data_IF_276424164534
#
_entry.id   IF_276424164534
#
_cell.length_a   1.000
_cell.length_b   1.000
_cell.length_c   1.000
_cell.angle_alpha   90.00
_cell.angle_beta   90.00
_cell.angle_gamma   90.00
#
_symmetry.space_group_name_H-M   'P 1'
#
loop_
_entity.id
_entity.type
_entity.pdbx_description
1 polymer ?
#
# COMPACT_ATOMS: atom_id res chain seq x y z
N UNK A 1 -45.28 10.85 27.99
CA UNK A 1 -46.14 10.96 29.20
C UNK A 1 -46.29 10.08 30.05
N UNK A 2 -46.10 9.72 31.11
CA UNK A 2 -46.40 8.66 32.07
C UNK A 2 -47.97 8.52 32.81
N UNK A 3 -48.75 7.52 32.37
CA UNK A 3 -50.00 7.35 33.09
C UNK A 3 -49.91 5.73 34.56
N UNK A 4 -50.06 6.43 35.59
CA UNK A 4 -49.49 5.79 36.80
C UNK A 4 -50.53 4.55 37.41
N UNK A 5 -50.10 3.94 38.34
CA UNK A 5 -50.84 2.79 38.74
C UNK A 5 -51.30 3.09 40.18
N UNK A 6 -52.78 2.42 40.29
CA UNK A 6 -53.58 2.68 41.42
C UNK A 6 -54.25 0.98 42.11
N UNK A 7 -53.39 0.97 42.75
CA UNK A 7 -53.69 0.23 43.93
C UNK A 7 -55.02 0.26 44.76
N UNK A 8 -56.36 -0.33 44.92
CA UNK A 8 -57.34 -0.08 45.65
C UNK A 8 -56.65 -1.11 47.33
N UNK A 9 -56.91 -0.11 48.07
CA UNK A 9 -56.51 -1.05 49.91
C UNK A 9 -58.36 -1.56 49.97
N UNK A 10 -58.22 -2.67 50.36
CA UNK A 10 -59.30 -2.88 51.19
C UNK A 10 -58.95 -2.28 52.95
N UNK A 11 -60.47 -2.19 53.33
CA UNK A 11 -60.53 -1.73 54.86
C UNK A 11 -61.97 -2.50 55.22
N UNK A 12 -61.46 -3.28 56.04
CA UNK A 12 -62.16 -3.90 57.21
C UNK A 12 -63.08 -2.99 58.19
N UNK A 13 -64.34 -3.43 58.28
CA UNK A 13 -64.85 -2.40 59.41
C UNK A 13 -64.85 -2.95 60.54
N UNK A 14 -64.56 -2.56 62.03
CA UNK A 14 -64.87 -2.84 63.08
C UNK A 14 -66.24 -2.97 63.51
N UNK A 15 -66.64 -3.91 64.53
CA UNK A 15 -68.21 -3.09 65.26
C UNK A 15 -67.81 -2.18 66.36
N UNK A 16 -68.27 -1.18 66.53
CA UNK A 16 -68.03 -0.26 67.52
C UNK A 16 -68.76 -0.84 69.00
N UNK A 17 -69.40 -2.19 69.33
CA UNK A 17 -69.52 -1.69 70.35
C UNK A 17 -69.26 -3.22 71.40
N UNK A 18 -68.31 -4.32 70.55
CA UNK A 18 -67.84 -5.16 71.05
C UNK A 18 -66.52 -5.79 70.42
N UNK A 19 -65.52 -4.35 69.34
CA UNK A 19 -64.07 -4.65 69.26
C UNK A 19 -64.08 -5.99 68.55
N UNK A 20 -64.40 -7.35 68.81
CA UNK A 20 -64.17 -8.19 67.65
C UNK A 20 -64.67 -8.73 66.28
N UNK A 21 -63.98 -8.94 65.52
CA UNK A 21 -64.26 -9.56 64.40
C UNK A 21 -65.58 -11.28 64.05
N UNK A 22 -66.82 -10.72 63.45
CA UNK A 22 -67.63 -11.87 63.32
C UNK A 22 -67.66 -12.70 62.05
N UNK A 23 -67.80 -13.83 61.94
CA UNK A 23 -67.73 -14.42 60.80
C UNK A 23 -69.15 -15.68 60.94
N UNK A 24 -70.04 -15.39 59.68
CA UNK A 24 -71.32 -16.31 59.62
C UNK A 24 -71.58 -16.51 57.96
N UNK A 25 -72.65 -17.09 57.71
CA UNK A 25 -72.81 -18.79 57.86
C UNK A 25 -73.32 -19.59 56.54
N UNK A 26 -73.59 -21.02 56.88
CA UNK A 26 -73.87 -21.70 55.48
C UNK A 26 -75.45 -22.61 56.23
N UNK A 27 -76.01 -23.01 54.98
CA UNK A 27 -77.31 -23.52 54.92
C UNK A 27 -77.56 -24.92 54.03
N UNK A 28 -78.20 -25.48 54.55
CA UNK A 28 -78.77 -26.67 53.92
C UNK A 28 -79.93 -26.65 53.51
N UNK A 29 -80.26 -27.92 52.17
CA UNK A 29 -81.46 -27.82 51.30
C UNK A 29 -83.31 -28.40 51.79
N UNK A 30 -84.16 -28.47 50.70
CA UNK A 30 -85.01 -29.15 50.88
C UNK A 30 -84.85 -29.58 49.45
N UNK A 31 -86.38 -30.78 49.21
CA UNK A 31 -86.55 -31.55 47.98
C UNK A 31 -88.33 -31.37 48.10
N UNK A 32 -89.38 -32.55 47.14
CA UNK A 32 -90.04 -32.29 46.11
C UNK A 32 -91.22 -31.87 45.72
N UNK A 33 -91.45 -31.62 44.65
CA UNK A 33 -92.64 -32.05 43.85
C UNK A 33 -93.41 -30.81 43.24
N UNK A 34 -94.28 -30.98 42.13
CA UNK A 34 -94.24 -32.37 40.81
C UNK A 34 -95.48 -31.80 39.41
N UNK A 35 -95.74 -32.30 38.56
CA UNK A 35 -96.52 -32.20 37.61
C UNK A 35 -96.56 -31.03 36.08
N UNK A 36 -96.12 -31.67 35.32
CA UNK A 36 -96.82 -31.10 34.14
C UNK A 36 -95.77 -32.27 32.53
N UNK A 37 -96.72 -32.66 32.05
CA UNK A 37 -95.64 -33.62 30.98
C UNK A 37 -96.23 -33.95 29.58
N UNK A 38 -97.73 -32.68 29.28
CA UNK A 38 -98.21 -33.62 27.50
C UNK A 38 -97.87 -31.97 26.56
N UNK A 39 -98.06 -30.89 26.88
CA UNK A 39 -98.33 -29.64 26.03
C UNK A 39 -96.48 -29.21 25.78
N UNK A 40 -95.63 -29.47 25.71
CA UNK A 40 -94.38 -28.93 25.63
C UNK A 40 -93.71 -29.87 24.43
N UNK A 41 -94.18 -31.19 24.09
CA UNK A 41 -93.20 -31.70 22.89
C UNK A 41 -92.97 -31.10 21.53
N UNK A 42 -94.40 -30.57 21.15
CA UNK A 42 -94.63 -30.20 19.84
C UNK A 42 -94.41 -28.78 19.55
N UNK A 43 -94.56 -28.02 20.44
CA UNK A 43 -94.16 -26.53 20.88
C UNK A 43 -92.66 -26.87 20.57
N UNK A 44 -91.61 -27.69 21.67
CA UNK A 44 -90.57 -27.75 21.48
C UNK A 44 -89.67 -28.45 20.06
N UNK A 45 -90.52 -29.30 19.06
CA UNK A 45 -90.14 -29.57 18.09
C UNK A 45 -89.94 -28.65 16.89
N UNK A 46 -91.55 -27.72 16.80
CA UNK A 46 -91.53 -26.57 15.73
C UNK A 46 -90.06 -25.60 15.90
N UNK A 47 -90.01 -25.02 17.05
CA UNK A 47 -88.85 -24.52 17.68
C UNK A 47 -87.30 -25.12 17.34
N UNK A 48 -87.12 -26.27 17.90
CA UNK A 48 -86.15 -27.09 16.83
C UNK A 48 -85.84 -26.98 15.55
N UNK A 49 -86.82 -27.65 15.26
CA UNK A 49 -86.22 -27.44 13.54
C UNK A 49 -86.23 -26.18 12.58
N UNK A 50 -86.96 -24.98 13.35
CA UNK A 50 -86.54 -23.73 12.69
C UNK A 50 -85.57 -23.11 13.71
N UNK A 51 -84.70 -23.63 14.41
CA UNK A 51 -83.96 -23.46 14.99
C UNK A 51 -82.42 -23.99 14.78
N UNK A 52 -82.79 -25.18 14.11
CA UNK A 52 -81.34 -26.06 12.79
C UNK A 52 -81.37 -25.42 11.37
N UNK A 53 -82.68 -24.82 11.21
CA UNK A 53 -82.69 -24.08 10.06
C UNK A 53 -82.27 -22.66 9.48
N UNK A 54 -82.22 -21.88 11.02
CA UNK A 54 -81.65 -20.93 10.89
C UNK A 54 -80.15 -21.04 11.30
N UNK A 55 -79.49 -22.20 11.94
CA UNK A 55 -78.05 -22.58 12.36
C UNK A 55 -77.59 -22.87 10.64
N UNK A 56 -78.20 -23.69 10.01
CA UNK A 56 -77.66 -24.23 8.34
C UNK A 56 -77.45 -22.99 7.85
N UNK A 57 -78.05 -22.31 7.78
CA UNK A 57 -78.15 -20.75 6.61
C UNK A 57 -76.67 -19.93 7.62
N UNK A 58 -77.11 -19.91 8.40
CA UNK A 58 -75.50 -19.07 9.30
C UNK A 58 -74.57 -19.95 9.03
N UNK A 59 -74.17 -21.08 9.11
CA UNK A 59 -73.07 -22.08 8.77
C UNK A 59 -72.81 -21.64 7.32
N UNK A 60 -73.63 -21.91 6.75
CA UNK A 60 -73.66 -21.49 4.46
C UNK A 60 -73.46 -20.16 4.64
N UNK A 61 -73.47 -19.37 5.26
CA UNK A 61 -72.84 -17.43 5.05
C UNK A 61 -71.54 -17.88 5.59
N UNK A 62 -71.16 -18.39 6.77
CA UNK A 62 -70.06 -18.00 6.99
C UNK A 62 -69.10 -19.12 6.36
N UNK A 63 -69.14 -20.32 6.07
CA UNK A 63 -68.67 -20.74 5.03
C UNK A 63 -67.82 -19.68 3.67
N UNK A 64 -69.40 -19.19 2.80
CA UNK A 64 -68.97 -18.41 2.07
C UNK A 64 -68.30 -17.28 2.51
N UNK A 65 -68.37 -16.75 3.63
CA UNK A 65 -66.78 -15.96 3.76
C UNK A 65 -66.06 -16.28 4.18
N UNK A 66 -65.81 -17.48 5.08
CA UNK A 66 -64.39 -17.89 5.01
C UNK A 66 -63.66 -18.19 3.43
N UNK A 67 -64.58 -18.55 2.42
CA UNK A 67 -63.83 -19.19 1.20
C UNK A 67 -63.41 -17.35 0.39
N UNK A 68 -64.23 -16.12 1.11
CA UNK A 68 -63.66 -15.29 0.55
C UNK A 68 -62.87 -14.89 1.21
N UNK A 69 -62.54 -14.70 2.54
CA UNK A 69 -61.54 -14.59 3.16
C UNK A 69 -60.01 -15.91 2.78
N UNK A 70 -60.01 -16.69 2.69
CA UNK A 70 -59.18 -17.53 1.42
C UNK A 70 -58.97 -17.14 0.41
N UNK A 71 -59.76 -16.71 0.02
CA UNK A 71 -59.36 -15.84 -1.89
C UNK A 71 -58.32 -15.04 -1.33
N UNK A 72 -58.99 -13.77 -0.63
CA UNK A 72 -58.18 -12.53 -0.32
C UNK A 72 -56.82 -12.62 0.00
N UNK A 73 -56.80 -13.64 0.99
CA UNK A 73 -55.19 -14.73 1.85
C UNK A 73 -54.53 -14.73 0.53
N UNK A 74 -54.92 -15.42 -0.24
CA UNK A 74 -54.41 -15.70 -1.50
C UNK A 74 -53.54 -14.61 -2.31
N UNK A 75 -54.71 -13.72 -2.70
CA UNK A 75 -54.50 -12.56 -3.33
C UNK A 75 -53.31 -11.93 -3.04
N UNK A 76 -53.02 -11.47 -1.04
CA UNK A 76 -52.35 -10.89 -0.50
C UNK A 76 -50.99 -11.47 -1.17
N UNK A 77 -50.83 -12.43 -0.84
CA UNK A 77 -49.84 -13.86 -0.59
C UNK A 77 -49.16 -13.50 -2.76
N UNK A 78 -49.78 -13.15 -3.23
CA UNK A 78 -49.63 -12.99 -4.62
C UNK A 78 -48.89 -11.59 -4.31
N UNK A 79 -49.70 -10.73 -4.16
CA UNK A 79 -48.93 -9.52 -3.62
C UNK A 79 -47.94 -8.79 -3.53
N UNK A 80 -47.73 -9.40 -2.26
CA UNK A 80 -46.46 -9.78 -1.47
C UNK A 80 -45.35 -10.77 -2.25
N UNK A 81 -45.53 -11.55 -3.03
CA UNK A 81 -44.52 -12.05 -4.12
C UNK A 81 -44.27 -11.21 -4.80
N UNK A 82 -44.86 -9.87 -6.04
CA UNK A 82 -44.68 -9.36 -6.58
C UNK A 82 -43.98 -8.39 -6.35
N UNK A 83 -44.51 -7.39 -4.77
CA UNK A 83 -43.16 -6.74 -3.76
C UNK A 83 -41.65 -6.60 -3.97
N UNK A 84 -41.76 -8.56 -3.64
CA UNK A 84 -40.37 -8.77 -3.51
C UNK A 84 -39.77 -8.73 -4.38
N UNK A 85 -40.13 -9.78 -5.98
CA UNK A 85 -39.74 -9.47 -6.72
C UNK A 85 -39.96 -8.00 -7.26
N UNK A 86 -40.25 -6.79 -7.20
CA UNK A 86 -40.13 -5.76 -7.44
C UNK A 86 -39.21 -4.73 -6.92
N UNK A 87 -38.94 -4.90 -5.80
CA UNK A 87 -37.86 -4.34 -4.93
C UNK A 87 -36.61 -5.48 -5.04
N UNK A 88 -36.22 -6.56 -5.36
CA UNK A 88 -34.85 -6.91 -6.45
C UNK A 88 -34.82 -6.23 -7.54
N UNK A 89 -35.40 -5.98 -8.35
CA UNK A 89 -35.15 -5.13 -9.36
C UNK A 89 -34.65 -3.82 -8.89
N UNK A 90 -35.40 -3.32 -7.78
CA UNK A 90 -34.72 -1.75 -7.43
C UNK A 90 -33.34 -1.69 -7.67
N UNK A 91 -33.22 -3.16 -6.49
CA UNK A 91 -31.64 -3.35 -6.08
C UNK A 91 -30.78 -3.51 -7.14
N UNK A 92 -30.89 -4.38 -8.30
CA UNK A 92 -30.22 -4.87 -9.46
C UNK A 92 -30.26 -3.50 -10.00
N UNK A 93 -31.16 -2.08 -10.55
CA UNK A 93 -31.04 -0.71 -10.87
C UNK A 93 -29.88 -0.14 -10.41
N UNK A 94 -30.27 -0.16 -8.81
CA UNK A 94 -29.37 1.12 -7.99
C UNK A 94 -27.72 0.09 -8.49
N UNK A 95 -27.82 -1.00 -8.26
CA UNK A 95 -26.35 -1.85 -8.68
C UNK A 95 -25.59 -1.08 -10.14
N UNK A 96 -26.56 -1.60 -11.12
CA UNK A 96 -26.32 -0.83 -12.29
C UNK A 96 -25.62 0.43 -12.27
N UNK A 97 -26.71 1.79 -11.46
CA UNK A 97 -26.47 2.96 -11.70
C UNK A 97 -25.26 3.74 -10.80
N UNK A 98 -25.01 2.27 -9.80
CA UNK A 98 -23.20 2.77 -8.96
C UNK A 98 -22.56 2.30 -9.53
N UNK A 99 -22.33 1.12 -10.89
CA UNK A 99 -21.24 0.68 -11.61
C UNK A 99 -21.18 1.97 -12.47
N UNK A 100 -22.07 2.35 -13.07
CA UNK A 100 -22.23 4.14 -14.00
C UNK A 100 -21.58 5.04 -12.72
N UNK A 101 -21.71 5.32 -12.07
CA UNK A 101 -21.42 6.31 -11.56
C UNK A 101 -19.68 5.84 -11.35
N UNK A 102 -19.11 4.80 -10.76
CA UNK A 102 -18.09 4.75 -10.72
C UNK A 102 -17.08 4.39 -12.17
N UNK A 103 -18.07 4.09 -13.34
CA UNK A 103 -17.61 4.23 -14.65
C UNK A 103 -17.32 5.80 -14.95
N UNK A 104 -18.18 6.91 -14.94
CA UNK A 104 -17.92 8.28 -15.02
C UNK A 104 -16.77 8.51 -14.34
N UNK A 105 -16.46 8.29 -12.95
CA UNK A 105 -15.27 9.01 -12.39
C UNK A 105 -14.00 8.38 -13.06
N UNK A 106 -13.91 6.79 -13.10
CA UNK A 106 -12.52 6.58 -13.75
C UNK A 106 -12.31 7.36 -15.18
N UNK A 107 -13.53 7.96 -16.04
CA UNK A 107 -13.61 8.36 -17.06
C UNK A 107 -12.94 9.95 -16.87
N UNK A 108 -13.29 10.65 -15.64
CA UNK A 108 -12.67 11.86 -15.64
C UNK A 108 -11.16 11.38 -15.05
N UNK A 109 -10.68 10.95 -14.46
CA UNK A 109 -9.37 10.45 -14.20
C UNK A 109 -8.28 10.53 -15.18
N UNK A 110 -8.99 9.54 -16.18
CA UNK A 110 -8.46 9.41 -17.69
C UNK A 110 -8.24 10.66 -18.20
N UNK A 111 -9.48 11.82 -18.34
CA UNK A 111 -9.26 12.71 -18.38
C UNK A 111 -8.75 14.03 -18.33
N UNK A 112 -8.06 13.49 -16.64
CA UNK A 112 -7.48 14.65 -15.80
C UNK A 112 -5.98 14.22 -16.24
N UNK A 113 -5.32 12.50 -16.37
CA UNK A 113 -4.42 11.83 -16.52
C UNK A 113 -3.99 12.23 -18.50
N UNK A 114 -4.79 12.45 -18.85
CA UNK A 114 -4.77 13.41 -20.64
C UNK A 114 -4.54 14.79 -20.52
N UNK A 115 -4.99 15.65 -19.83
CA UNK A 115 -4.72 17.40 -18.91
C UNK A 115 -3.01 17.51 -19.03
N UNK A 116 -2.92 16.56 -17.89
CA UNK A 116 -1.34 16.46 -17.44
C UNK A 116 -0.27 16.11 -18.18
N UNK A 117 -0.76 14.96 -19.20
CA UNK A 117 0.31 14.73 -20.42
C UNK A 117 0.29 15.54 -21.43
N UNK A 118 -0.74 16.53 -21.70
CA UNK A 118 -0.67 17.42 -22.71
C UNK A 118 0.63 18.48 -22.06
N UNK A 119 0.13 18.95 -20.96
CA UNK A 119 0.94 20.18 -20.30
C UNK A 119 2.52 19.43 -20.17
N UNK A 120 3.38 17.98 -20.23
CA UNK A 120 3.77 17.77 -19.85
C UNK A 120 4.49 17.50 -21.30
N UNK A 121 3.59 17.49 -21.77
CA UNK A 121 4.39 17.45 -23.64
C UNK A 121 4.61 18.89 -24.07
N UNK A 122 3.66 20.37 -23.95
CA UNK A 122 3.89 21.42 -24.04
C UNK A 122 4.81 22.45 -23.34
N UNK A 123 5.53 21.40 -22.08
CA UNK A 123 6.05 21.90 -21.49
C UNK A 123 8.25 21.10 -21.79
N UNK A 124 7.22 20.34 -22.89
CA UNK A 124 8.45 19.53 -23.31
C UNK A 124 9.65 20.10 -24.32
N UNK A 125 7.61 20.88 -24.96
CA UNK A 125 8.00 21.66 -26.37
C UNK A 125 8.65 23.09 -25.86
N UNK A 126 8.69 23.50 -25.43
CA UNK A 126 8.78 24.81 -24.74
C UNK A 126 10.71 24.75 -24.45
N UNK A 127 10.93 23.66 -23.33
CA UNK A 127 12.39 23.21 -23.26
C UNK A 127 13.43 22.51 -24.42
N UNK A 128 12.95 22.12 -25.57
CA UNK A 128 13.42 21.77 -26.60
C UNK A 128 13.71 23.55 -27.80
N UNK A 129 12.73 24.25 -27.83
CA UNK A 129 12.47 25.62 -28.28
C UNK A 129 14.07 26.42 -27.31
N UNK A 130 13.49 26.13 -26.15
CA UNK A 130 14.76 27.41 -24.97
C UNK A 130 16.02 26.49 -25.60
N UNK A 131 16.50 25.20 -25.78
CA UNK A 131 17.86 24.53 -26.19
C UNK A 131 18.01 24.61 -27.15
N UNK A 132 17.09 24.93 -28.41
CA UNK A 132 17.89 25.08 -29.83
C UNK A 132 18.43 26.87 -29.75
N UNK A 133 17.36 27.83 -28.59
CA UNK A 133 17.97 29.15 -28.63
C UNK A 133 19.23 29.12 -27.65
N UNK A 134 19.37 28.82 -26.90
CA UNK A 134 20.90 28.52 -26.05
C UNK A 134 21.63 28.24 -27.38
N UNK A 135 21.68 27.25 -28.08
CA UNK A 135 22.31 27.16 -28.97
C UNK A 135 23.25 27.89 -30.08
N UNK A 136 22.07 28.59 -30.72
CA UNK A 136 22.26 29.91 -31.30
C UNK A 136 22.85 30.89 -30.70
N UNK A 137 22.23 31.72 -29.90
CA UNK A 137 22.91 32.20 -28.61
C UNK A 137 24.67 32.37 -28.73
N UNK A 138 25.27 30.92 -28.18
CA UNK A 138 26.35 30.93 -28.02
C UNK A 138 27.22 30.02 -29.11
N UNK A 139 26.97 30.42 -30.07
CA UNK A 139 27.65 30.02 -31.27
C UNK A 139 28.06 28.74 -31.28
N UNK A 140 27.47 28.07 -31.00
CA UNK A 140 27.39 26.23 -31.48
C UNK A 140 27.22 25.83 -32.50
N UNK A 141 27.75 25.53 -33.14
CA UNK A 141 27.71 25.07 -34.46
C UNK A 141 27.13 23.20 -34.09
N UNK A 142 26.80 22.86 -35.23
CA UNK A 142 26.55 22.02 -35.41
C UNK A 142 27.67 20.57 -35.66
N UNK A 143 27.89 20.45 -34.82
CA UNK A 143 28.64 19.30 -34.80
C UNK A 143 27.74 17.85 -35.40
N UNK A 144 27.88 18.37 -36.33
CA UNK A 144 26.55 16.97 -37.26
C UNK A 144 27.67 16.11 -37.72
N UNK A 145 29.19 16.03 -37.53
CA UNK A 145 29.95 15.19 -37.86
C UNK A 145 30.25 14.37 -36.55
N UNK A 146 29.81 14.38 -35.13
CA UNK A 146 29.75 13.31 -34.56
C UNK A 146 28.74 12.67 -35.18
N UNK A 147 29.78 11.22 -35.73
CA UNK A 147 29.24 10.15 -36.06
C UNK A 147 29.76 9.66 -34.88
N UNK A 148 28.68 9.14 -33.95
CA UNK A 148 28.89 8.18 -33.11
C UNK A 148 29.57 6.83 -34.05
N UNK A 149 30.56 6.06 -33.50
CA UNK A 149 31.30 4.68 -34.26
C UNK A 149 30.12 4.00 -34.02
N UNK A 150 29.96 2.84 -35.20
CA UNK A 150 28.79 1.94 -34.89
C UNK A 150 29.15 0.87 -33.22
N UNK A 151 30.29 0.88 -32.89
CA UNK A 151 30.75 0.23 -31.89
C UNK A 151 30.35 0.67 -30.98
N UNK A 152 30.45 1.82 -30.81
CA UNK A 152 29.63 3.03 -29.47
C UNK A 152 27.97 2.28 -28.92
N UNK A 153 27.56 2.40 -30.01
CA UNK A 153 25.87 2.49 -30.14
C UNK A 153 25.52 0.58 -29.60
N UNK A 154 26.38 0.09 -30.29
CA UNK A 154 26.19 -1.60 -29.68
C UNK A 154 27.04 -1.91 -28.42
N UNK A 155 27.88 -1.37 -27.83
CA UNK A 155 28.46 -1.16 -26.72
C UNK A 155 27.33 -0.44 -25.40
N UNK A 156 27.16 0.31 -26.22
CA UNK A 156 26.20 1.38 -25.00
C UNK A 156 24.57 0.17 -24.92
N UNK A 157 24.32 -0.25 -25.72
CA UNK A 157 22.82 -1.36 -25.90
C UNK A 157 23.24 -2.39 -25.09
N UNK A 158 24.87 -3.01 -25.09
CA UNK A 158 24.97 -4.48 -24.81
C UNK A 158 24.96 -3.88 -22.79
N UNK A 159 26.00 -2.93 -22.68
CA UNK A 159 26.50 -2.79 -21.38
C UNK A 159 25.29 -1.84 -20.63
N UNK A 160 24.31 -1.56 -20.91
CA UNK A 160 22.91 -0.75 -20.50
C UNK A 160 22.29 -1.76 -20.50
N UNK A 161 22.00 -3.08 -21.40
CA UNK A 161 21.43 -4.69 -20.41
C UNK A 161 22.32 -5.31 -19.94
N UNK A 162 23.39 -4.87 -19.84
CA UNK A 162 24.60 -5.93 -18.83
C UNK A 162 24.08 -4.66 -17.01
N UNK A 163 23.48 -3.74 -17.08
CA UNK A 163 23.69 -2.94 -16.31
C UNK A 163 21.91 -3.30 -15.54
N UNK A 164 21.75 -4.06 -16.45
CA UNK A 164 19.79 -5.02 -16.23
C UNK A 164 20.00 -5.80 -15.80
N UNK A 165 21.28 -6.64 -15.96
CA UNK A 165 21.88 -7.99 -15.18
C UNK A 165 22.37 -7.58 -14.04
N UNK A 166 21.81 -6.69 -13.11
CA UNK A 166 21.60 -6.64 -11.97
C UNK A 166 20.43 -7.23 -10.95
N UNK A 167 19.96 -8.13 -11.92
CA UNK A 167 19.21 -9.03 -10.66
C UNK A 167 19.88 -10.13 -9.96
N UNK A 168 19.94 -9.88 -8.87
CA UNK A 168 19.89 -10.30 -8.10
C UNK A 168 19.98 -11.82 -8.11
N UNK A 169 20.85 -13.16 -8.20
CA UNK A 169 20.40 -14.27 -8.52
C UNK A 169 19.65 -15.01 -7.16
N UNK A 170 20.15 -15.02 -5.96
CA UNK A 170 19.70 -14.99 -4.48
C UNK A 170 19.47 -13.38 -3.50
N UNK A 171 18.73 -12.87 -3.34
CA UNK A 171 18.12 -12.35 -1.63
C UNK A 171 18.32 -12.51 -0.84
N UNK A 172 19.14 -12.60 0.55
CA UNK A 172 18.97 -13.01 1.56
C UNK A 172 19.26 -12.00 2.50
N UNK A 173 17.55 -12.24 3.51
CA UNK A 173 17.20 -11.23 4.22
C UNK A 173 17.56 -12.01 6.02
N UNK A 174 18.20 -11.59 6.81
CA UNK A 174 18.19 -11.38 8.13
C UNK A 174 17.40 -10.73 9.01
N UNK A 175 16.51 -10.71 9.22
CA UNK A 175 15.58 -9.74 9.89
C UNK A 175 15.70 -10.37 11.77
N UNK A 176 16.19 -9.59 12.80
CA UNK A 176 17.28 -9.87 14.23
C UNK A 176 16.71 -8.85 15.02
N UNK A 177 15.89 -10.04 15.96
CA UNK A 177 15.62 -9.08 17.42
C UNK A 177 16.54 -9.43 18.38
N UNK A 178 15.92 -8.80 19.68
CA UNK A 178 16.45 -9.52 20.86
C UNK A 178 15.81 -10.58 21.93
N UNK A 179 16.06 -11.63 22.33
CA UNK A 179 15.19 -12.84 23.01
C UNK A 179 14.38 -12.27 23.92
N UNK A 180 14.76 -11.17 24.64
CA UNK A 180 13.93 -10.59 25.75
C UNK A 180 14.06 -9.20 25.04
N UNK A 181 13.07 -8.86 24.27
CA UNK A 181 12.74 -7.48 23.74
C UNK A 181 10.96 -6.78 24.83
N UNK A 182 11.14 -5.93 24.98
CA UNK A 182 9.78 -5.12 25.67
C UNK A 182 9.00 -4.61 24.68
N UNK A 183 9.55 -4.65 23.41
CA UNK A 183 8.75 -3.42 22.46
C UNK A 183 7.82 -4.41 22.00
N UNK A 184 7.52 -5.73 21.81
CA UNK A 184 6.42 -6.37 21.50
C UNK A 184 6.32 -6.41 19.49
N UNK A 185 7.47 -7.00 19.13
CA UNK A 185 7.69 -6.41 17.69
C UNK A 185 6.94 -7.84 16.58
N UNK A 186 6.94 -8.78 17.54
CA UNK A 186 6.53 -9.70 16.52
C UNK A 186 5.20 -9.44 15.46
N UNK A 187 4.00 -9.04 15.59
CA UNK A 187 3.37 -8.19 14.11
C UNK A 187 4.25 -7.31 13.59
N UNK A 188 5.18 -6.44 13.83
CA UNK A 188 5.83 -5.56 12.69
C UNK A 188 6.90 -6.73 11.70
N UNK A 189 7.60 -7.55 12.77
CA UNK A 189 8.74 -8.38 12.52
C UNK A 189 7.62 -9.77 11.29
N UNK A 190 6.47 -10.20 11.93
CA UNK A 190 5.77 -10.80 10.83
C UNK A 190 5.17 -10.42 9.36
N UNK A 191 5.00 -9.19 9.45
CA UNK A 191 4.75 -8.18 8.41
C UNK A 191 5.73 -8.04 7.30
N UNK A 192 6.73 -7.35 7.88
CA UNK A 192 8.17 -7.54 7.08
C UNK A 192 8.87 -8.55 6.38
N UNK A 193 8.80 -9.32 7.01
CA UNK A 193 9.12 -10.72 6.81
C UNK A 193 8.25 -11.25 5.65
N UNK A 194 6.49 -11.93 5.82
CA UNK A 194 5.81 -12.07 4.61
C UNK A 194 5.84 -11.02 3.49
N UNK A 195 6.46 -9.95 3.50
CA UNK A 195 6.63 -8.66 2.29
C UNK A 195 7.62 -9.29 1.12
N UNK A 196 8.50 -9.34 2.42
CA UNK A 196 10.04 -10.08 1.44
C UNK A 196 9.64 -11.47 1.16
N UNK A 197 9.34 -12.28 2.15
CA UNK A 197 8.91 -13.54 1.29
C UNK A 197 7.89 -13.82 -0.11
N UNK A 198 6.70 -12.82 0.50
CA UNK A 198 5.70 -13.52 -0.42
C UNK A 198 5.33 -12.57 -2.14
N UNK A 199 5.88 -11.48 -0.95
CA UNK A 199 5.73 -9.92 -2.62
C UNK A 199 7.03 -9.87 -3.46
N UNK A 200 8.62 -10.36 -2.73
CA UNK A 200 9.68 -10.04 -3.36
C UNK A 200 10.33 -11.59 -3.16
N UNK A 201 9.63 -12.27 -3.03
CA UNK A 201 10.20 -13.89 -3.02
C UNK A 201 11.60 -14.01 -1.94
N UNK A 202 12.22 -13.12 -1.76
CA UNK A 202 13.03 -13.27 -1.35
C UNK A 202 13.63 -14.52 -0.17
N UNK A 203 14.61 -15.01 0.20
CA UNK A 203 14.95 -16.27 0.97
C UNK A 203 15.24 -15.31 2.22
N UNK A 204 14.15 -15.32 3.23
CA UNK A 204 13.98 -14.96 4.72
C UNK A 204 14.53 -15.27 6.01
N UNK A 205 15.10 -15.36 6.49
CA UNK A 205 15.70 -15.76 8.04
C UNK A 205 15.17 -15.02 9.04
N UNK A 206 14.41 -15.24 10.12
CA UNK A 206 14.72 -14.62 11.59
C UNK A 206 15.08 -14.87 12.51
N UNK A 207 16.21 -14.10 13.40
CA UNK A 207 17.23 -14.47 14.09
C UNK A 207 16.58 -13.64 15.64
N UNK A 208 17.07 -14.31 16.62
CA UNK A 208 17.00 -13.69 18.21
C UNK A 208 18.21 -13.81 18.22
N UNK A 209 18.46 -13.01 19.13
CA UNK A 209 19.83 -12.46 19.63
C UNK A 209 19.55 -13.05 21.10
N UNK A 210 20.45 -13.18 21.68
CA UNK A 210 20.46 -14.63 23.10
C UNK A 210 21.15 -13.10 24.10
N UNK A 211 20.68 -13.73 25.83
CA UNK A 211 20.86 -12.47 26.56
C UNK A 211 22.84 -12.91 26.68
N UNK A 212 22.89 -14.32 26.13
CA UNK A 212 24.47 -14.73 26.60
C UNK A 212 25.56 -14.94 25.48
N UNK A 213 26.36 -14.17 25.51
CA UNK A 213 27.39 -14.12 24.45
C UNK A 213 26.76 -13.64 23.11
N UNK A 214 26.00 -12.51 22.51
CA UNK A 214 25.07 -11.92 21.63
C UNK A 214 26.00 -11.50 20.82
N UNK A 215 27.13 -11.28 20.74
CA UNK A 215 28.13 -10.80 19.82
C UNK A 215 28.61 -11.77 18.87
N UNK A 216 28.49 -13.08 19.79
CA UNK A 216 29.20 -13.89 18.65
C UNK A 216 28.16 -14.70 18.28
N UNK A 217 27.25 -15.26 19.05
CA UNK A 217 26.02 -15.53 18.25
C UNK A 217 25.31 -15.05 16.79
N UNK A 218 25.38 -13.58 17.25
CA UNK A 218 25.29 -12.83 16.25
C UNK A 218 26.25 -12.63 14.72
N UNK A 219 26.94 -12.30 15.22
CA UNK A 219 28.10 -12.91 14.10
C UNK A 219 28.25 -13.96 13.31
N UNK A 220 28.16 -15.17 13.81
CA UNK A 220 28.13 -16.82 13.77
C UNK A 220 26.82 -16.69 12.46
N UNK A 221 25.73 -16.04 13.05
CA UNK A 221 24.33 -15.98 12.33
C UNK A 221 24.96 -14.91 10.67
N UNK A 222 25.20 -14.13 10.94
CA UNK A 222 25.70 -13.58 9.68
C UNK A 222 26.44 -13.82 8.98
N UNK A 223 27.63 -14.07 9.52
CA UNK A 223 28.44 -15.24 8.74
C UNK A 223 27.59 -16.26 7.63
N UNK A 224 26.61 -17.13 8.51
CA UNK A 224 26.17 -17.90 7.51
C UNK A 224 25.22 -17.69 6.56
N UNK A 225 25.01 -16.16 6.96
CA UNK A 225 23.78 -15.62 5.77
C UNK A 225 24.20 -15.16 4.81
N UNK A 226 26.06 -14.62 4.59
CA UNK A 226 26.91 -14.23 3.39
C UNK A 226 27.01 -15.55 2.91
N UNK A 227 27.34 -16.38 3.55
CA UNK A 227 27.33 -17.57 3.05
C UNK A 227 28.74 -18.20 1.98
N UNK A 228 28.36 -18.11 0.77
CA UNK A 228 29.12 -18.16 -0.56
C UNK A 228 29.71 -16.44 -1.01
N UNK A 229 29.49 -15.43 -0.21
CA UNK A 229 30.31 -14.57 -0.48
C UNK A 229 30.22 -13.57 -2.04
N UNK A 230 29.19 -14.38 -2.96
CA UNK A 230 28.60 -13.90 -4.04
C UNK A 230 28.46 -12.27 -4.20
N UNK A 231 29.20 -11.87 -5.35
CA UNK A 231 28.57 -10.66 -5.86
C UNK A 231 27.43 -10.68 -6.72
N UNK A 232 26.37 -11.77 -6.87
CA UNK A 232 25.43 -11.63 -7.88
C UNK A 232 23.69 -12.07 -6.67
N UNK A 233 24.19 -12.14 -5.17
CA UNK A 233 23.72 -11.92 -3.92
C UNK A 233 23.66 -10.17 -3.39
N UNK A 234 22.03 -10.23 -2.85
CA UNK A 234 22.10 -9.26 -2.10
C UNK A 234 21.41 -9.77 -0.42
N UNK A 235 22.73 -9.02 0.00
CA UNK A 235 22.80 -9.30 1.43
C UNK A 235 21.04 -8.14 2.31
N UNK A 236 20.21 -8.61 3.20
CA UNK A 236 19.25 -7.25 3.18
C UNK A 236 19.74 -7.52 5.29
N UNK A 237 20.06 -7.17 5.69
CA UNK A 237 20.25 -7.26 7.34
C UNK A 237 19.48 -5.99 8.07
N UNK A 238 18.38 -6.53 9.15
CA UNK A 238 17.51 -5.75 9.78
C UNK A 238 17.65 -6.17 11.43
N UNK A 239 17.90 -4.97 11.43
CA UNK A 239 17.82 -4.73 13.20
C UNK A 239 16.60 -4.17 13.64
N UNK A 240 15.64 -4.35 14.77
CA UNK A 240 14.79 -3.94 15.35
C UNK A 240 14.61 -4.05 16.46
N UNK A 241 14.83 -2.94 17.23
CA UNK A 241 15.04 -2.95 19.17
C UNK A 241 15.95 -1.66 19.79
N UNK A 242 16.25 -2.39 20.57
CA UNK A 242 16.62 -0.68 21.25
C UNK A 242 18.09 -0.65 20.81
N UNK A 243 18.60 0.57 21.12
CA UNK A 243 19.59 1.66 20.38
C UNK A 243 20.37 2.62 21.73
N UNK A 244 21.85 2.30 21.86
CA UNK A 244 22.49 3.80 22.54
C UNK A 244 23.15 3.90 22.18
N UNK A 245 24.14 5.08 22.21
CA UNK A 245 25.38 5.56 22.08
C UNK A 245 26.14 5.32 23.31
N UNK A 246 27.53 4.71 23.62
CA UNK A 246 28.30 4.98 24.61
C UNK A 246 28.60 6.34 24.88
N UNK A 247 28.60 6.55 26.28
CA UNK A 247 29.19 8.28 26.67
C UNK A 247 30.98 7.77 26.46
N UNK A 248 31.27 7.15 26.68
CA UNK A 248 33.04 7.12 26.24
C UNK A 248 33.59 6.89 24.82
N UNK A 249 33.40 5.91 24.32
CA UNK A 249 33.78 5.45 23.13
C UNK A 249 32.96 5.74 22.00
N UNK A 250 31.94 6.30 22.24
CA UNK A 250 31.03 7.11 21.59
C UNK A 250 29.91 5.46 20.27
N UNK A 251 30.82 4.27 21.16
CA UNK A 251 29.81 3.24 20.13
C UNK A 251 28.19 3.09 20.37
N UNK A 252 27.87 2.92 18.81
CA UNK A 252 26.52 2.20 18.76
C UNK A 252 26.31 0.85 19.52
N UNK A 253 25.20 1.19 20.49
CA UNK A 253 25.20 -0.31 21.22
C UNK A 253 23.68 -0.81 21.04
N UNK A 254 23.32 -1.95 20.42
CA UNK A 254 22.52 -2.33 20.40
C UNK A 254 22.12 -3.49 22.03
N UNK A 255 20.69 -3.12 22.01
CA UNK A 255 19.93 -4.08 23.46
C UNK A 255 18.44 -4.22 23.41
N UNK A 256 18.40 -5.30 24.53
CA UNK A 256 17.09 -6.11 24.41
C UNK A 256 16.06 -5.26 25.18
N UNK A 257 16.49 -4.31 25.90
CA UNK A 257 16.04 -3.54 26.56
C UNK A 257 16.77 -2.39 27.64
N UNK A 258 15.97 -1.64 27.41
CA UNK A 258 16.75 -0.82 28.18
C UNK A 258 17.52 -0.83 30.16
N UNK A 259 19.06 -1.01 30.31
CA UNK A 259 19.72 -1.89 30.88
C UNK A 259 20.03 -3.05 31.17
N UNK A 260 19.60 -3.46 29.85
CA UNK A 260 19.55 -4.92 29.61
C UNK A 260 20.95 -5.48 29.22
N UNK A 261 21.32 -6.51 28.71
CA UNK A 261 22.57 -7.27 27.93
C UNK A 261 22.39 -6.49 26.56
N UNK A 262 23.16 -5.97 26.01
CA UNK A 262 23.55 -5.25 24.66
C UNK A 262 24.97 -5.53 24.29
N UNK A 263 25.16 -5.14 22.90
CA UNK A 263 26.57 -5.32 22.27
C UNK A 263 26.99 -4.21 21.64
N UNK A 264 28.26 -3.90 21.15
CA UNK A 264 28.48 -2.85 20.01
C UNK A 264 27.89 -3.54 18.62
N UNK A 265 27.43 -2.63 17.99
CA UNK A 265 27.02 -3.07 16.45
C UNK A 265 27.99 -2.73 15.44
N UNK A 266 28.93 -2.15 15.51
CA UNK A 266 30.00 -1.80 14.50
C UNK A 266 30.78 -3.22 13.85
N UNK A 267 30.86 -4.22 14.82
CA UNK A 267 31.40 -5.60 14.45
C UNK A 267 30.35 -6.69 14.04
N UNK A 268 28.98 -6.54 13.67
CA UNK A 268 28.09 -7.07 12.61
C UNK A 268 28.36 -6.62 11.25
N UNK A 269 28.40 -5.01 11.47
CA UNK A 269 28.20 -4.06 10.13
C UNK A 269 29.48 -4.38 9.24
N UNK A 270 30.81 -4.21 9.95
CA UNK A 270 31.92 -4.85 9.35
C UNK A 270 32.09 -5.88 8.38
N UNK A 271 31.26 -6.83 9.38
CA UNK A 271 31.33 -8.12 8.22
C UNK A 271 30.67 -8.68 6.97
N UNK A 272 29.45 -7.44 6.93
CA UNK A 272 28.47 -6.55 5.76
C UNK A 272 29.50 -5.81 4.81
N UNK A 273 30.03 -4.93 5.29
CA UNK A 273 30.81 -4.01 4.79
C UNK A 273 32.06 -4.53 4.07
N UNK A 274 32.21 -5.65 4.70
CA UNK A 274 33.85 -6.46 3.90
C UNK A 274 32.94 -7.39 3.08
N UNK A 275 31.79 -7.56 2.97
CA UNK A 275 31.56 -8.91 2.03
C UNK A 275 31.67 -8.57 0.59
N UNK A 276 31.36 -8.98 -0.13
CA UNK A 276 31.71 -9.24 -2.05
C UNK A 276 30.19 -8.91 -2.21
N UNK A 277 29.07 -9.73 -1.89
CA UNK A 277 27.92 -9.18 -1.88
C UNK A 277 27.36 -8.08 -1.63
N UNK A 278 26.29 -7.15 -2.23
CA UNK A 278 25.80 -5.76 -1.89
C UNK A 278 25.43 -5.95 -0.44
N UNK A 279 25.29 -5.21 0.04
CA UNK A 279 24.13 -5.15 1.16
C UNK A 279 23.14 -3.88 1.80
N UNK A 280 22.40 -3.85 2.02
CA UNK A 280 20.78 -3.24 2.80
C UNK A 280 20.69 -3.42 3.99
N UNK A 281 21.40 -2.66 4.86
CA UNK A 281 21.42 -2.37 6.75
C UNK A 281 19.82 -1.52 6.78
N UNK A 282 19.32 -2.17 7.55
CA UNK A 282 17.88 -1.63 7.84
C UNK A 282 17.74 -1.41 9.61
N UNK A 283 18.08 -0.48 10.11
CA UNK A 283 18.10 -0.15 11.36
C UNK A 283 16.52 0.55 12.24
N UNK A 284 15.93 -0.04 12.76
CA UNK A 284 14.55 -0.01 13.67
C UNK A 284 15.34 0.52 15.30
N UNK A 285 15.69 1.51 15.33
CA UNK A 285 16.36 1.38 17.25
C UNK A 285 16.71 3.13 17.02
N UNK A 286 16.66 3.77 18.01
CA UNK A 286 17.09 4.81 18.51
C UNK A 286 18.62 5.01 18.34
N UNK A 287 18.63 6.20 18.27
CA UNK A 287 20.16 6.41 17.99
C UNK A 287 21.15 5.60 16.38
N UNK A 288 20.65 5.06 15.89
CA UNK A 288 21.09 4.63 14.99
C UNK A 288 22.62 5.23 14.08
N UNK A 289 22.61 6.75 14.25
CA UNK A 289 23.79 7.22 13.44
C UNK A 289 24.63 7.11 13.80
N UNK A 290 25.25 6.47 15.24
CA UNK A 290 26.92 6.68 15.24
C UNK A 290 27.46 5.31 14.76
N UNK A 291 26.79 4.84 14.10
CA UNK A 291 27.27 3.72 12.58
C UNK A 291 28.38 4.14 11.78
N UNK A 292 29.53 4.20 12.01
CA UNK A 292 30.69 4.50 11.23
C UNK A 292 30.62 4.35 10.07
N UNK A 293 30.98 5.61 8.95
CA UNK A 293 30.97 5.49 7.92
C UNK A 293 32.40 4.58 7.61
N UNK A 294 32.48 3.12 6.82
CA UNK A 294 33.76 2.89 6.79
C UNK A 294 34.83 3.35 5.82
N UNK A 295 36.29 4.11 6.09
CA UNK A 295 36.98 5.09 5.85
C UNK A 295 38.02 3.92 4.56
N UNK A 296 37.46 2.55 4.85
CA UNK A 296 38.25 2.01 3.86
C UNK A 296 37.77 0.75 3.05
N UNK A 297 36.48 0.79 2.10
CA UNK A 297 35.78 -0.26 1.32
C UNK A 297 36.49 -1.33 1.09
N UNK A 298 36.01 -2.39 0.86
CA UNK A 298 36.76 -3.45 0.04
C UNK A 298 36.32 -3.34 -1.41
N UNK A 299 37.31 -3.90 -2.19
CA UNK A 299 36.73 -3.01 -3.71
C UNK A 299 35.72 -4.16 -4.43
N UNK A 300 34.66 -3.58 -4.55
CA UNK A 300 33.48 -4.55 -5.70
C UNK A 300 32.12 -4.77 -5.25
N UNK A 301 31.76 -4.17 -3.86
CA UNK A 301 30.43 -3.83 -3.48
C UNK A 301 29.67 -2.63 -2.87
N UNK A 302 28.69 -2.58 -2.68
CA UNK A 302 27.94 -1.66 -2.13
C UNK A 302 27.15 -1.95 -1.02
N UNK A 303 27.18 -0.90 -0.08
CA UNK A 303 26.81 -1.05 1.46
C UNK A 303 25.76 0.07 1.34
N UNK A 304 24.28 0.13 1.31
CA UNK A 304 23.67 0.95 1.80
C UNK A 304 23.01 1.02 3.16
N UNK A 305 22.61 1.94 4.13
CA UNK A 305 22.24 2.18 5.27
C UNK A 305 20.54 2.88 5.29
N UNK A 306 19.75 2.64 6.06
CA UNK A 306 18.53 3.27 6.23
C UNK A 306 18.41 3.15 7.42
N UNK A 307 18.62 3.76 8.37
CA UNK A 307 18.11 4.21 10.23
C UNK A 307 17.16 5.02 10.14
N UNK A 308 16.54 4.22 11.56
CA UNK A 308 14.42 4.79 11.18
C UNK A 308 14.83 6.18 11.94
N UNK A 309 15.48 6.47 12.71
CA UNK A 309 16.24 7.33 13.62
C UNK A 309 17.47 8.01 13.31
N UNK A 310 17.94 9.49 13.67
CA UNK A 310 19.00 10.14 13.72
C UNK A 310 18.93 10.22 15.00
N UNK A 311 20.01 11.48 15.25
CA UNK A 311 21.30 11.80 16.47
C UNK A 311 20.19 11.51 17.71
N UNK A 312 18.89 12.17 17.58
CA UNK A 312 18.08 13.05 18.69
C UNK A 312 17.04 12.64 19.10
N UNK A 313 16.33 11.54 18.57
CA UNK A 313 15.14 11.00 18.73
C UNK A 313 14.85 9.17 19.17
N UNK A 314 13.59 9.10 20.06
CA UNK A 314 13.07 7.56 20.40
C UNK A 314 12.24 7.29 19.58
N UNK A 315 12.60 5.95 18.80
CA UNK A 315 11.67 5.25 18.09
C UNK A 315 10.24 4.94 18.17
N UNK A 316 8.92 4.98 17.22
CA UNK A 316 7.50 5.30 17.88
C UNK A 316 7.30 4.25 17.58
N UNK A 317 6.53 3.45 18.57
CA UNK A 317 6.47 2.01 18.28
C UNK A 317 4.69 2.20 17.95
N UNK A 318 3.94 1.04 17.00
CA UNK A 318 2.46 1.17 16.62
C UNK A 318 2.54 2.03 14.99
N UNK A 319 1.55 1.75 14.25
CA UNK A 319 0.98 1.59 12.94
C UNK A 319 1.95 2.55 12.12
N UNK A 320 2.44 3.97 13.03
CA UNK A 320 3.91 4.68 11.95
C UNK A 320 5.00 4.84 12.63
N UNK A 321 5.54 3.38 13.29
CA UNK A 321 6.62 3.38 13.07
C UNK A 321 7.44 3.18 11.63
N UNK A 322 8.92 3.22 11.98
CA UNK A 322 9.48 3.20 10.52
C UNK A 322 9.87 1.93 10.09
N UNK A 323 9.72 0.94 11.05
CA UNK A 323 9.25 -0.71 10.06
C UNK A 323 7.66 -0.81 9.45
N UNK A 324 6.82 -0.25 10.38
CA UNK A 324 5.63 -0.37 9.97
C UNK A 324 5.20 0.41 8.26
N UNK A 325 5.76 1.79 8.70
CA UNK A 325 5.75 2.88 7.20
C UNK A 325 6.74 2.21 6.12
N UNK A 326 7.92 1.68 6.08
CA UNK A 326 8.91 1.16 5.14
C UNK A 326 7.86 -0.32 4.76
N UNK A 327 7.33 -1.65 5.55
CA UNK A 327 6.50 -2.80 5.41
C UNK A 327 5.32 -1.96 4.04
N UNK A 328 4.76 -1.33 4.30
CA UNK A 328 3.58 -0.70 3.28
C UNK A 328 4.12 0.02 2.08
N UNK A 329 5.19 0.72 1.88
CA UNK A 329 6.21 1.47 0.94
C UNK A 329 6.85 0.27 0.16
N UNK A 330 7.53 -0.80 0.81
CA UNK A 330 8.21 -1.86 0.38
C UNK A 330 6.95 -2.45 -0.40
N UNK A 331 5.76 -2.97 -0.14
CA UNK A 331 4.91 -3.96 -0.17
C UNK A 331 4.01 -3.03 -1.67
N UNK A 332 4.01 -1.93 -1.40
CA UNK A 332 3.40 -0.88 -2.19
C UNK A 332 4.37 -0.96 -3.60
N UNK A 333 5.56 -0.73 -3.39
CA UNK A 333 6.68 -1.00 -4.79
C UNK A 333 6.52 -2.57 -5.12
N UNK A 334 6.48 -3.62 -4.48
CA UNK A 334 6.36 -4.92 -5.35
C UNK A 334 5.24 -5.20 -6.34
N UNK A 335 4.30 -4.50 -6.07
CA UNK A 335 3.36 -3.95 -6.88
C UNK A 335 3.69 -3.64 -8.69
N UNK A 336 5.31 -2.26 -8.36
CA UNK A 336 5.40 -1.52 -9.29
C UNK A 336 6.45 -2.12 -10.33
N UNK A 337 7.05 -3.01 -9.31
CA UNK A 337 8.28 -3.81 -10.21
C UNK A 337 9.22 -3.24 -8.94
N UNK A 338 10.54 -2.65 -10.29
CA UNK A 338 11.66 -2.33 -9.36
C UNK A 338 11.85 -1.32 -8.88
N UNK A 339 12.41 -0.93 -7.39
CA UNK A 339 12.61 -0.17 -7.09
C UNK A 339 13.71 0.68 -6.43
N UNK A 340 14.35 1.27 -6.95
CA UNK A 340 15.62 1.98 -5.82
C UNK A 340 15.52 2.07 -4.22
N UNK A 341 16.35 1.62 -3.70
CA UNK A 341 16.26 2.42 -1.54
C UNK A 341 16.54 3.51 -1.91
N UNK A 342 16.87 4.42 -3.00
CA UNK A 342 16.71 5.96 -2.49
C UNK A 342 15.49 6.51 -2.73
N UNK A 343 14.93 5.55 -3.95
CA UNK A 343 13.59 5.97 -3.90
C UNK A 343 12.17 5.67 -3.21
N UNK A 344 12.35 4.09 -2.24
CA UNK A 344 12.13 3.66 -1.33
C UNK A 344 12.04 4.59 -0.17
N UNK A 345 13.18 4.62 0.36
CA UNK A 345 13.43 5.96 1.56
C UNK A 345 12.92 7.08 1.40
N UNK A 346 12.88 7.99 0.13
CA UNK A 346 12.25 8.88 -0.07
C UNK A 346 10.62 8.61 0.20
N UNK A 347 10.19 7.58 -0.06
CA UNK A 347 8.60 7.73 0.04
C UNK A 347 7.93 7.56 1.26
N UNK A 348 8.89 6.48 2.07
CA UNK A 348 9.14 6.60 4.01
C UNK A 348 9.08 7.59 4.69
N UNK A 349 9.85 8.53 4.40
CA UNK A 349 10.34 10.32 4.95
C UNK A 349 9.16 10.96 4.00
N UNK A 350 8.59 11.08 3.39
CA UNK A 350 7.28 11.44 2.70
C UNK A 350 6.00 11.00 3.55
N UNK A 351 5.70 10.08 3.75
CA UNK A 351 4.57 9.18 4.74
C UNK A 351 5.06 10.31 5.89
N UNK A 352 6.34 9.57 6.50
CA UNK A 352 6.54 10.13 8.37
C UNK A 352 6.22 11.50 8.59
N UNK A 353 6.82 11.90 7.19
CA UNK A 353 6.70 14.44 6.93
C UNK A 353 4.97 14.32 7.23
N UNK A 354 4.39 13.53 6.43
CA UNK A 354 3.26 14.13 6.46
C UNK A 354 2.13 13.47 6.79
N UNK A 355 2.31 13.01 8.44
CA UNK A 355 1.48 12.70 9.81
C UNK A 355 1.34 13.38 9.93
N UNK A 356 -0.23 13.22 10.99
CA UNK A 356 -0.54 14.78 11.67
C UNK A 356 0.04 14.43 12.76
N UNK A 357 0.57 14.18 13.12
CA UNK A 357 1.64 14.03 14.75
C UNK A 357 2.63 14.30 14.33
N UNK A 358 3.43 15.40 13.58
CA UNK A 358 4.67 16.15 13.46
C UNK A 358 5.36 15.98 14.35
N UNK A 359 5.32 16.15 15.81
CA UNK A 359 5.84 17.25 16.30
C UNK A 359 7.04 16.61 17.27
N UNK A 360 6.86 14.76 16.99
CA UNK A 360 7.51 13.51 17.44
C UNK A 360 7.90 12.77 16.83
N UNK A 361 8.32 13.06 15.52
CA UNK A 361 8.28 11.96 14.41
C UNK A 361 9.87 12.50 14.43
N UNK A 362 10.50 11.16 14.79
CA UNK A 362 12.10 10.81 14.26
C UNK A 362 11.95 11.10 12.95
N UNK A 363 13.29 11.63 11.86
CA UNK A 363 13.31 11.38 10.63
C UNK A 363 14.18 10.50 10.68
N UNK A 364 13.87 9.41 9.76
CA UNK A 364 14.85 8.40 9.00
C UNK A 364 15.56 8.95 8.36
N UNK A 365 17.33 8.05 8.53
CA UNK A 365 18.18 9.03 7.38
C UNK A 365 18.73 7.46 6.49
N UNK A 366 19.32 8.47 4.99
CA UNK A 366 19.77 7.31 4.58
C UNK A 366 21.09 7.80 4.29
N UNK A 367 21.97 6.38 4.60
CA UNK A 367 23.69 6.68 3.79
C UNK A 367 24.23 5.70 2.82
N UNK A 368 25.19 5.91 2.20
CA UNK A 368 25.79 5.09 1.28
C UNK A 368 26.99 4.65 2.32
N UNK A 369 27.27 3.36 2.83
CA UNK A 369 28.38 3.25 3.88
C UNK A 369 29.79 2.71 2.94
N UNK A 370 29.44 2.00 1.89
CA UNK A 370 30.39 1.62 0.81
C UNK A 370 29.94 1.57 -0.54
N UNK A 371 30.58 2.15 -1.63
CA UNK A 371 30.13 1.98 -3.10
C UNK A 371 31.69 1.94 -3.82
N UNK A 372 31.09 1.20 -4.85
CA UNK A 372 32.01 0.86 -6.36
C UNK A 372 32.21 2.01 -7.02
N UNK A 373 32.18 3.42 -6.73
CA UNK A 373 31.89 4.57 -7.71
C UNK A 373 31.05 4.99 -8.36
N UNK A 374 30.39 3.54 -9.12
CA UNK A 374 29.64 3.17 -10.20
C UNK A 374 28.03 3.04 -9.75
N UNK A 375 27.74 2.86 -8.77
CA UNK A 375 26.53 2.56 -8.48
C UNK A 375 25.69 3.62 -7.66
N UNK A 376 24.58 4.23 -8.38
CA UNK A 376 23.76 4.78 -7.47
C UNK A 376 22.85 4.63 -6.33
N UNK A 377 22.45 3.79 -6.30
CA UNK A 377 21.57 3.10 -5.37
C UNK A 377 20.98 1.26 -5.60
N UNK A 378 20.84 0.54 -4.42
CA UNK A 378 20.52 -0.68 -4.54
C UNK A 378 19.20 -0.83 -5.11
N UNK A 379 18.79 -1.64 -6.06
CA UNK A 379 17.70 -1.82 -6.26
C UNK A 379 17.05 -3.22 -6.05
N UNK A 380 15.67 -2.97 -5.31
CA UNK A 380 14.85 -3.64 -5.10
C UNK A 380 13.85 -4.68 -6.05
N UNK A 381 13.87 -5.36 -6.06
CA UNK A 381 12.86 -6.22 -7.35
C UNK A 381 11.94 -7.42 -7.05
N UNK A 382 11.29 -7.66 -7.08
CA UNK A 382 10.94 -9.27 -7.36
C UNK A 382 11.54 -10.54 -7.95
N UNK A 383 12.17 -11.51 -6.92
CA UNK A 383 12.70 -12.65 -7.79
C UNK A 383 11.83 -13.14 -8.65
N UNK A 384 12.10 -13.31 -10.43
CA UNK A 384 11.58 -14.05 -10.89
C UNK A 384 11.32 -15.31 -10.97
N UNK A 385 10.09 -16.33 -10.93
CA UNK A 385 10.07 -17.55 -10.58
C UNK A 385 10.79 -18.19 -11.69
N UNK A 386 11.67 -19.57 -11.32
CA UNK A 386 11.95 -20.54 -12.24
C UNK A 386 11.64 -21.00 -13.39
N UNK A 387 12.14 -20.58 -14.61
CA UNK A 387 10.86 -20.24 -15.61
C UNK A 387 10.16 -22.43 -16.09
N UNK A 388 9.24 -22.17 -15.77
CA UNK A 388 8.32 -23.09 -16.35
C UNK A 388 8.49 -22.57 -18.02
N UNK A 389 8.92 -23.72 -18.56
CA UNK A 389 9.44 -23.77 -19.71
C UNK A 389 7.91 -23.53 -20.80
N UNK A 390 7.26 -22.50 -21.20
CA UNK A 390 6.13 -22.29 -22.04
C UNK A 390 7.11 -21.14 -22.86
N UNK A 391 6.84 -21.54 -24.16
CA UNK A 391 7.57 -20.27 -25.50
C UNK A 391 6.37 -19.45 -25.58
N UNK A 392 6.39 -17.99 -26.08
CA UNK A 392 5.78 -17.36 -26.75
C UNK A 392 4.66 -16.59 -25.50
N UNK A 393 3.97 -15.87 -25.66
CA UNK A 393 4.58 -14.28 -26.83
C UNK A 393 4.67 -12.77 -26.24
N UNK A 394 5.25 -12.21 -26.79
CA UNK A 394 5.85 -10.72 -26.38
C UNK A 394 4.60 -9.92 -25.83
N UNK A 395 4.13 -9.58 -24.24
CA UNK A 395 3.22 -8.89 -23.95
C UNK A 395 3.55 -7.41 -23.98
N UNK A 396 2.43 -6.40 -24.52
CA UNK A 396 3.17 -5.21 -24.38
C UNK A 396 3.14 -4.54 -23.39
N UNK A 397 4.28 -3.59 -23.31
CA UNK A 397 4.92 -2.72 -22.12
C UNK A 397 3.11 -1.90 -21.55
N UNK A 398 3.23 -2.30 -19.98
CA UNK A 398 2.07 -1.70 -19.21
C UNK A 398 2.18 0.21 -18.76
N UNK A 399 1.43 0.76 -19.52
CA UNK A 399 1.42 2.22 -19.49
C UNK A 399 1.59 2.77 -17.62
N UNK A 400 3.44 2.45 -17.24
CA UNK A 400 3.97 3.23 -16.16
C UNK A 400 4.10 4.87 -17.41
N UNK A 401 4.30 6.01 -16.44
CA UNK A 401 4.78 7.51 -17.11
C UNK A 401 5.86 7.38 -17.61
N UNK A 402 6.34 7.20 -18.03
CA UNK A 402 7.82 7.02 -18.70
C UNK A 402 8.18 8.56 -19.08
N UNK A 403 9.45 8.64 -18.12
CA UNK A 403 9.77 10.23 -18.27
C UNK A 403 11.10 10.01 -19.23
N UNK A 404 10.58 10.45 -20.51
CA UNK A 404 12.01 10.80 -21.60
C UNK A 404 12.94 11.84 -21.41
N UNK A 405 13.92 11.22 -21.09
CA UNK A 405 14.97 12.32 -20.65
C UNK A 405 15.73 12.83 -22.29
N UNK A 406 15.32 13.78 -23.05
CA UNK A 406 16.00 14.18 -24.02
C UNK A 406 17.41 15.31 -23.42
N UNK A 407 18.45 14.42 -23.41
CA UNK A 407 19.91 14.92 -23.38
C UNK A 407 20.45 15.76 -24.27
N UNK A 408 20.66 16.87 -24.88
CA UNK A 408 21.57 17.31 -25.92
C UNK A 408 23.09 17.64 -25.65
N UNK A 409 23.74 17.33 -26.03
CA UNK A 409 25.23 17.46 -25.77
C UNK A 409 25.81 18.34 -26.63
N UNK A 410 26.31 19.78 -25.90
CA UNK A 410 27.34 20.88 -26.96
C UNK A 410 28.34 20.72 -26.67
N UNK A 411 29.09 20.60 -27.85
CA UNK A 411 30.66 20.59 -27.37
C UNK A 411 31.44 21.84 -27.89
N UNK A 412 32.51 22.60 -27.52
CA UNK A 412 32.97 23.69 -28.18
C UNK A 412 34.30 22.82 -28.40
N UNK A 413 34.52 22.96 -29.88
CA UNK A 413 36.02 22.52 -30.56
C UNK A 413 36.39 21.70 -30.48
N UNK A 414 37.22 20.73 -31.53
CA UNK A 414 37.99 19.21 -31.46
C UNK A 414 37.08 17.61 -31.16
N UNK A 415 37.95 16.49 -32.10
CA UNK A 415 36.95 15.94 -32.02
C UNK A 415 36.99 14.96 -30.94
N UNK A 416 35.95 14.21 -30.81
CA UNK A 416 35.79 13.00 -29.44
C UNK A 416 36.53 11.37 -30.06
N UNK A 417 38.07 11.81 -29.33
CA UNK A 417 38.83 11.17 -29.85
C UNK A 417 39.01 9.51 -29.12
N UNK A 418 38.05 10.05 -27.46
CA UNK A 418 37.81 8.88 -26.82
C UNK A 418 36.80 9.30 -26.53
N UNK A 419 35.41 7.69 -26.61
CA UNK A 419 34.08 8.14 -25.85
C UNK A 419 33.74 7.21 -25.12
N UNK A 420 34.78 6.28 -24.47
CA UNK A 420 34.48 5.65 -23.26
C UNK A 420 34.49 6.44 -21.86
N UNK A 421 35.02 7.26 -21.61
CA UNK A 421 34.55 8.46 -20.37
C UNK A 421 33.14 8.98 -20.83
N UNK A 422 32.44 8.99 -22.04
CA UNK A 422 30.94 9.46 -22.33
C UNK A 422 30.62 8.04 -22.16
N UNK A 423 30.56 7.55 -22.25
CA UNK A 423 30.03 5.76 -22.19
C UNK A 423 29.56 5.26 -20.81
N UNK A 424 30.77 5.83 -19.94
CA UNK A 424 31.08 5.72 -18.54
C UNK A 424 30.30 6.86 -17.70
N UNK A 425 29.78 8.12 -18.35
CA UNK A 425 29.37 8.54 -17.70
C UNK A 425 27.41 8.64 -17.97
N UNK A 426 27.59 8.26 -19.50
CA UNK A 426 25.50 7.62 -19.65
C UNK A 426 25.51 6.26 -19.15
N UNK A 427 26.42 5.80 -18.81
CA UNK A 427 26.11 4.07 -17.51
C UNK A 427 26.33 4.63 -15.93
N UNK A 428 26.19 6.23 -15.94
CA UNK A 428 25.74 6.67 -14.22
C UNK A 428 24.43 7.04 -14.98
N UNK A 429 23.56 7.04 -15.52
CA UNK A 429 22.28 7.38 -15.60
C UNK A 429 21.15 6.59 -14.13
N UNK A 430 20.44 7.69 -13.89
CA UNK A 430 19.48 7.13 -13.07
C UNK A 430 19.07 5.48 -13.67
N UNK A 431 18.42 4.37 -12.16
CA UNK A 431 17.84 3.22 -12.64
C UNK A 431 16.72 3.26 -12.69
N UNK A 432 15.77 4.08 -13.15
CA UNK A 432 14.55 4.63 -13.37
C UNK A 432 14.62 4.68 -14.98
N UNK A 433 16.11 5.24 -15.64
CA UNK A 433 15.99 5.46 -16.72
C UNK A 433 15.66 3.98 -17.83
N UNK A 434 15.00 3.69 -18.30
CA UNK A 434 13.90 2.67 -19.13
C UNK A 434 14.63 2.24 -20.58
N UNK A 435 14.87 3.22 -20.99
CA UNK A 435 15.89 3.52 -22.28
C UNK A 435 16.99 4.79 -22.47
N UNK A 436 18.26 4.53 -22.92
CA UNK A 436 18.84 5.99 -23.88
C UNK A 436 18.87 5.84 -25.54
N UNK A 437 18.11 6.87 -26.01
CA UNK A 437 17.68 7.19 -27.15
C UNK A 437 18.81 7.94 -27.72
N UNK A 438 19.67 7.85 -28.72
CA UNK A 438 20.86 8.70 -28.72
C UNK A 438 19.97 8.97 -30.27
N UNK A 439 19.22 10.15 -30.18
CA UNK A 439 18.58 11.54 -31.30
C UNK A 439 19.98 11.64 -32.10
N UNK A 440 19.60 12.48 -33.07
CA UNK A 440 20.22 13.17 -34.02
C UNK A 440 19.25 14.44 -33.75
N UNK A 441 19.88 15.62 -33.17
CA UNK A 441 18.83 17.01 -33.26
C UNK A 441 19.48 17.80 -35.00
N UNK A 442 18.59 17.72 -36.06
CA UNK A 442 19.29 18.80 -36.97
C UNK A 442 18.34 20.05 -36.52
N UNK A 443 19.35 21.07 -36.56
CA UNK A 443 18.84 22.35 -36.63
C UNK A 443 19.19 22.81 -37.95
N UNK A 444 17.93 23.37 -38.47
CA UNK A 444 18.13 23.92 -39.98
C UNK A 444 18.52 25.16 -39.51
N UNK A 445 19.79 25.58 -39.94
CA UNK A 445 20.15 26.68 -40.30
C UNK A 445 19.06 27.50 -41.50
N UNK A 446 18.53 28.56 -40.80
CA UNK A 446 17.94 29.55 -41.99
C UNK A 446 18.87 30.72 -42.39
N UNK A 447 19.18 30.40 -43.64
CA UNK A 447 20.21 31.59 -43.89
C UNK A 447 19.09 32.32 -44.63
N UNK A 448 19.58 33.67 -43.70
CA UNK A 448 18.78 34.74 -44.56
C UNK A 448 19.47 35.69 -45.49
N UNK A 449 18.50 35.75 -46.34
CA UNK A 449 18.37 36.01 -47.91
C UNK A 449 18.86 37.34 -47.74
N UNK A 450 19.79 38.03 -48.00
CA UNK A 450 20.19 38.98 -47.60
C UNK A 450 20.57 39.42 -49.90
N UNK A 451 19.50 39.78 -50.29
CA UNK A 451 19.22 40.45 -51.35
C UNK A 451 19.22 41.55 -51.39
N UNK A 452 20.24 42.25 -51.09
CA UNK A 452 20.66 43.81 -51.15
C UNK A 452 21.19 44.16 -52.24
N UNK A 453 20.76 44.99 -52.94
CA UNK A 453 21.46 45.42 -54.16
C UNK A 453 22.68 46.04 -54.53
N UNK A 454 23.73 45.05 -55.21
CA UNK A 454 24.34 46.37 -55.76
C UNK A 454 24.14 47.43 -56.98
N UNK A 455 24.45 48.42 -55.94
CA UNK A 455 24.46 49.76 -57.24
C UNK A 455 25.67 50.70 -57.69
N UNK A 456 26.01 49.85 -58.50
CA UNK A 456 27.48 50.65 -59.11
C UNK A 456 27.22 51.76 -59.27
N UNK A 457 27.80 53.01 -58.74
CA UNK A 457 28.36 53.95 -59.48
C UNK A 457 29.79 54.79 -59.19
N UNK A 458 30.63 54.42 -59.84
CA UNK A 458 31.94 55.50 -60.53
C UNK A 458 31.08 56.73 -60.66
N UNK A 459 32.08 57.57 -60.62
CA UNK A 459 32.16 58.94 -60.89
C UNK A 459 32.95 59.89 -60.18
N UNK A 460 34.34 60.03 -61.47
CA UNK A 460 35.17 60.45 -60.88
C UNK A 460 35.75 61.10 -62.33
N UNK A 461 35.58 62.53 -62.54
CA UNK A 461 36.22 63.41 -63.75
C UNK A 461 36.53 64.76 -62.92
N UNK A 462 37.14 65.92 -63.64
CA UNK A 462 38.27 65.70 -64.31
C UNK A 462 39.39 65.83 -63.99
#
# INVERSE_FOLDING_TARGET
MPGGNKKRKYIQARDPATGRYCAAPKPEPPDPATAAKTVFEEQYNVLLDKTHHDKEEYLEELKREKSKFEQKEREVEDLEREVARLTENSRDIDRQKQELVERLERLKEVEQQKQEAEKIRQEQDRRVAHLQEIVREHGLEENSNIAWDGNFKEKLKREFRDRRSNFYTSVRVLIVRWALDDLGLSGPVDNLAKVFEKSYRFNVAKFTIPDVDPANALSSRVRESIGDDSPDTLLIFVYIGHGNIENKSHDAIWSGRSGGPGMVSSGIQTLLEESKSDALLLYDTCHSENTAISLSPSAGSVTELIAACGFESTTRSGNNSFTAVFTRELSSAATQGAVSVSRLYNRVLARLRNNRDRKTNATPVRCTLVSDDDRTSIILEPLLPPPVTTSHQSSELSDGVNAVYNIGIVKRGLKMGDTSGFLEWLLRAPSNVIDIQLHRIHIQKQTSSINGHESSHDGHEP
#
